data_IF_986345334177
#
_entry.id   IF_986345334177
#
_cell.length_a   1.000
_cell.length_b   1.000
_cell.length_c   1.000
_cell.angle_alpha   90.00
_cell.angle_beta   90.00
_cell.angle_gamma   90.00
#
_symmetry.space_group_name_H-M   'P 1'
#
loop_
_entity.id
_entity.type
_entity.pdbx_description
1 polymer ?
#
# COMPACT_ATOMS: atom_id res chain seq x y z
N UNK A 1 20.59 -16.85 16.34
CA UNK A 1 19.57 -15.93 16.03
C UNK A 1 19.37 -16.26 13.96
N UNK A 2 18.05 -16.83 14.05
CA UNK A 2 17.53 -17.30 12.52
C UNK A 2 17.36 -15.54 11.59
N UNK A 3 17.28 -15.92 9.64
CA UNK A 3 17.00 -14.76 8.80
C UNK A 3 15.69 -13.99 9.50
N UNK A 4 15.71 -12.79 9.42
CA UNK A 4 14.29 -12.06 9.75
C UNK A 4 14.11 -11.46 8.67
N UNK A 5 13.04 -10.83 8.36
CA UNK A 5 12.86 -9.60 7.29
C UNK A 5 12.45 -9.00 7.93
N UNK A 6 12.54 -7.55 7.87
CA UNK A 6 12.44 -6.36 8.91
C UNK A 6 11.55 -5.86 8.09
N UNK A 7 10.88 -6.09 6.92
CA UNK A 7 10.24 -4.88 6.05
C UNK A 7 10.45 -4.90 4.57
N UNK A 8 9.30 -4.69 3.98
CA UNK A 8 9.56 -4.55 2.17
C UNK A 8 10.04 -3.26 1.99
N UNK A 9 10.98 -3.69 1.58
CA UNK A 9 12.67 -2.01 0.76
C UNK A 9 11.73 -1.26 -0.51
N UNK A 10 11.20 -2.07 -1.10
CA UNK A 10 10.70 -1.49 -2.73
C UNK A 10 9.43 -2.18 -3.15
N UNK A 11 8.76 -1.52 -4.23
CA UNK A 11 7.58 -2.48 -4.95
C UNK A 11 7.89 -1.14 -6.17
N UNK A 12 8.02 -2.55 -6.94
CA UNK A 12 7.99 -1.47 -8.31
C UNK A 12 6.53 -1.67 -9.54
N UNK A 13 5.95 -0.97 -9.84
CA UNK A 13 4.94 -0.97 -10.59
C UNK A 13 4.54 -0.79 -12.46
N UNK A 14 4.71 -1.29 -13.04
CA UNK A 14 4.99 -1.41 -14.61
C UNK A 14 3.71 -0.60 -15.04
N UNK A 15 3.88 0.84 -15.58
CA UNK A 15 2.30 1.03 -15.96
C UNK A 15 2.44 1.33 -17.74
N UNK A 16 1.09 1.01 -17.80
CA UNK A 16 1.25 1.36 -19.17
C UNK A 16 1.37 3.04 -20.05
N UNK A 17 1.21 3.83 -19.02
CA UNK A 17 1.79 5.30 -19.77
C UNK A 17 2.24 5.84 -18.52
N UNK A 18 3.19 6.13 -18.72
CA UNK A 18 4.12 6.52 -17.11
C UNK A 18 3.80 7.99 -16.80
N UNK A 19 3.52 9.39 -18.04
CA UNK A 19 2.60 10.44 -17.79
C UNK A 19 1.92 10.82 -17.30
N UNK A 20 0.73 9.57 -17.74
CA UNK A 20 -0.48 9.84 -17.16
C UNK A 20 -0.16 9.44 -15.66
N UNK A 21 0.20 8.03 -15.64
CA UNK A 21 0.70 7.70 -13.94
C UNK A 21 1.41 8.81 -13.22
N UNK A 22 2.45 9.45 -13.66
CA UNK A 22 2.69 10.35 -12.80
C UNK A 22 1.76 11.37 -12.49
N UNK A 23 1.03 11.45 -13.22
CA UNK A 23 0.29 12.95 -13.13
C UNK A 23 -1.33 12.13 -12.11
N UNK A 24 -1.54 11.36 -11.82
CA UNK A 24 -2.26 10.45 -10.47
C UNK A 24 -1.44 10.25 -9.48
N UNK A 25 0.02 9.40 -9.36
CA UNK A 25 0.76 9.46 -8.48
C UNK A 25 1.68 10.58 -8.07
N UNK A 26 2.05 11.67 -8.79
CA UNK A 26 2.52 12.70 -8.29
C UNK A 26 1.79 13.35 -6.95
N UNK A 27 0.19 13.48 -7.16
CA UNK A 27 -0.45 14.85 -5.47
C UNK A 27 -0.78 13.46 -5.43
N UNK A 28 -1.01 11.99 -4.89
CA UNK A 28 -1.79 11.41 -4.42
C UNK A 28 -0.19 10.32 -3.40
N UNK A 29 0.95 10.56 -4.09
CA UNK A 29 2.10 10.62 -3.23
C UNK A 29 2.34 11.22 -2.25
N UNK A 30 2.18 12.66 -2.47
CA UNK A 30 2.63 14.00 -2.02
C UNK A 30 1.72 14.12 -0.65
N UNK A 31 0.47 13.61 -1.11
CA UNK A 31 -0.48 13.57 0.37
C UNK A 31 -0.37 12.37 1.20
N UNK A 32 -0.03 11.29 0.68
CA UNK A 32 0.94 10.22 1.35
C UNK A 32 1.73 10.32 2.10
N UNK A 33 2.97 11.50 2.19
CA UNK A 33 3.77 11.57 2.62
C UNK A 33 5.31 11.81 2.07
N UNK A 34 4.66 10.92 0.75
CA UNK A 34 6.38 10.34 0.05
C UNK A 34 6.88 11.73 -0.64
N UNK A 35 8.24 11.10 -0.57
CA UNK A 35 9.04 12.31 -1.55
C UNK A 35 9.52 11.33 -2.90
N UNK A 36 10.00 12.25 -3.76
CA UNK A 36 9.90 12.08 -5.43
C UNK A 36 11.39 11.68 -5.65
N UNK A 37 11.93 11.08 -6.31
CA UNK A 37 13.36 11.06 -6.94
C UNK A 37 12.71 10.86 -8.68
N UNK A 38 13.47 11.04 -9.93
CA UNK A 38 13.45 10.67 -11.07
C UNK A 38 14.66 10.40 -11.23
N UNK A 39 14.72 9.21 -11.30
CA UNK A 39 16.58 8.06 -11.77
C UNK A 39 16.44 7.58 -12.44
N UNK A 40 16.42 7.39 -13.76
CA UNK A 40 17.26 6.55 -14.99
C UNK A 40 17.33 5.39 -14.88
N UNK A 41 17.32 4.34 -14.78
CA UNK A 41 17.96 2.97 -14.68
C UNK A 41 18.04 2.23 -15.34
N UNK A 42 19.38 2.00 -16.05
CA UNK A 42 19.61 1.41 -17.16
C UNK A 42 19.16 1.85 -18.71
N UNK A 43 19.34 3.42 -18.62
CA UNK A 43 18.58 4.14 -19.56
C UNK A 43 17.00 4.62 -19.66
N UNK A 44 16.63 3.59 -18.71
CA UNK A 44 14.85 3.62 -18.96
C UNK A 44 14.05 4.38 -17.84
N UNK A 45 13.49 5.29 -18.26
CA UNK A 45 12.30 6.54 -17.75
C UNK A 45 12.24 5.35 -15.91
N UNK A 46 12.52 6.00 -14.99
CA UNK A 46 11.87 5.41 -14.34
C UNK A 46 11.48 6.59 -12.98
N UNK A 47 10.39 6.90 -11.91
CA UNK A 47 10.03 7.35 -10.90
C UNK A 47 10.20 6.94 -9.23
N UNK A 48 10.73 7.64 -8.41
CA UNK A 48 11.12 6.54 -7.08
C UNK A 48 10.44 7.78 -6.06
N UNK A 49 9.01 7.45 -5.36
CA UNK A 49 8.24 7.56 -4.39
C UNK A 49 8.59 6.76 -3.20
N UNK A 50 9.47 7.71 -1.79
CA UNK A 50 10.43 7.08 -1.00
C UNK A 50 9.29 7.78 0.13
N UNK A 51 9.34 6.91 1.73
CA UNK A 51 9.40 7.92 2.72
C UNK A 51 10.14 7.09 3.68
N UNK A 52 10.02 7.15 4.48
CA UNK A 52 11.25 6.38 5.74
C UNK A 52 11.20 5.04 5.97
N UNK A 53 9.91 4.05 5.46
CA UNK A 53 9.92 2.81 5.57
C UNK A 53 10.43 1.95 4.16
N UNK A 54 9.68 2.39 3.26
CA UNK A 54 9.65 1.79 1.69
C UNK A 54 9.68 3.09 0.54
N UNK A 55 9.79 2.40 -0.46
CA UNK A 55 9.79 2.81 -1.77
C UNK A 55 9.15 2.20 -2.76
N UNK A 56 8.26 2.85 -3.86
CA UNK A 56 6.94 2.99 -4.31
C UNK A 56 7.56 3.69 -5.63
N UNK A 57 7.78 2.84 -6.59
CA UNK A 57 8.70 3.10 -7.99
C UNK A 57 7.61 2.53 -9.54
N UNK A 58 7.58 3.41 -10.06
CA UNK A 58 7.06 3.69 -11.33
C UNK A 58 7.77 3.33 -12.86
N UNK A 59 7.97 2.70 -13.36
CA UNK A 59 8.49 2.46 -14.59
C UNK A 59 7.32 1.68 -15.78
N UNK A 60 7.55 2.25 -17.52
CA UNK A 60 7.08 1.96 -18.25
C UNK A 60 6.78 0.27 -18.44
N UNK A 61 5.65 -0.37 -18.57
CA UNK A 61 5.77 -1.40 -19.16
C UNK A 61 6.09 -1.87 -20.44
N UNK A 62 6.43 -3.18 -20.24
CA UNK A 62 7.05 -3.53 -21.72
C UNK A 62 6.20 -4.14 -22.85
N UNK A 63 4.64 -4.19 -22.29
CA UNK A 63 3.76 -5.05 -22.77
C UNK A 63 2.41 -3.93 -22.56
N UNK A 64 1.56 -4.12 -23.96
CA UNK A 64 0.54 -3.36 -23.64
C UNK A 64 -0.41 -4.25 -22.55
N UNK A 65 -1.41 -3.70 -21.41
CA UNK A 65 -2.62 -4.31 -20.91
C UNK A 65 -3.09 -3.63 -20.02
N UNK A 66 -4.27 -3.66 -18.92
CA UNK A 66 -4.59 -2.83 -18.22
C UNK A 66 -3.85 -4.30 -17.06
N UNK A 67 -3.87 -3.58 -15.78
CA UNK A 67 -3.86 -4.49 -14.61
C UNK A 67 -5.45 -5.04 -14.32
N UNK A 68 -5.02 -6.73 -13.97
CA UNK A 68 -6.36 -7.36 -13.85
C UNK A 68 -5.72 -7.81 -11.90
N UNK A 69 -6.78 -7.55 -10.99
CA UNK A 69 -6.60 -7.97 -10.01
C UNK A 69 -6.95 -9.73 -9.80
N UNK A 70 -8.02 -9.83 -10.98
CA UNK A 70 -7.66 -11.37 -10.86
C UNK A 70 -7.13 -12.35 -11.50
N UNK A 71 -6.10 -11.99 -12.09
CA UNK A 71 -5.03 -12.58 -12.67
C UNK A 71 -3.82 -12.84 -11.99
N UNK A 72 -3.06 -14.19 -11.83
CA UNK A 72 -2.24 -14.60 -10.87
C UNK A 72 -1.33 -13.29 -10.83
N UNK A 73 -0.77 -12.91 -9.92
CA UNK A 73 0.34 -11.86 -9.26
C UNK A 73 -0.61 -10.64 -8.28
N UNK A 74 0.10 -9.89 -8.34
CA UNK A 74 -0.64 -8.53 -7.24
C UNK A 74 -1.85 -7.93 -7.25
N UNK A 75 -3.02 -8.31 -5.84
CA UNK A 75 -4.15 -8.35 -6.42
C UNK A 75 -4.63 -7.31 -6.17
N UNK A 76 -3.79 -6.35 -4.97
CA UNK A 76 -3.79 -4.80 -4.52
C UNK A 76 -2.43 -4.72 -3.90
N UNK A 77 -2.46 -2.73 -3.21
CA UNK A 77 -1.46 -2.61 -2.47
C UNK A 77 -1.99 -1.69 -1.40
N UNK A 78 -1.98 -2.19 -0.34
CA UNK A 78 -2.46 -1.85 1.13
C UNK A 78 -1.78 -0.56 1.57
N UNK A 79 -1.43 0.51 1.97
CA UNK A 79 -0.67 1.48 2.79
C UNK A 79 -1.52 1.66 4.06
N UNK A 80 -0.90 1.40 5.26
CA UNK A 80 -0.97 1.61 6.49
C UNK A 80 -0.96 3.08 6.80
N UNK A 81 -2.09 3.44 7.64
CA UNK A 81 -2.19 4.93 8.38
C UNK A 81 -2.65 4.45 9.67
N UNK A 82 -2.17 5.54 10.67
CA UNK A 82 -1.83 5.57 12.36
C UNK A 82 -3.47 5.48 12.95
N UNK A 83 -4.66 5.91 12.35
CA UNK A 83 -6.01 5.75 12.64
C UNK A 83 -7.30 6.10 10.95
N UNK A 84 -8.21 5.65 11.73
CA UNK A 84 -9.44 5.61 11.24
C UNK A 84 -9.61 7.28 10.71
N UNK A 85 -9.65 8.16 11.57
CA UNK A 85 -9.21 9.76 11.32
C UNK A 85 -8.48 9.89 10.00
N UNK A 86 -7.13 9.25 10.04
CA UNK A 86 -6.06 9.56 8.81
C UNK A 86 -6.79 8.74 7.61
N UNK A 87 -7.45 8.10 7.89
CA UNK A 87 -8.35 6.97 6.78
C UNK A 87 -9.26 8.50 6.19
N UNK A 88 -10.09 8.68 6.67
CA UNK A 88 -11.55 9.93 6.27
C UNK A 88 -10.43 11.17 5.92
N UNK A 89 -9.57 11.59 6.67
CA UNK A 89 -9.19 12.25 6.26
C UNK A 89 -8.32 12.69 4.90
N UNK A 90 -7.43 10.98 4.53
CA UNK A 90 -7.11 10.87 3.17
C UNK A 90 -8.42 10.67 1.81
N UNK A 91 -8.96 9.73 2.42
CA UNK A 91 -10.27 9.62 1.16
C UNK A 91 -10.76 10.96 0.89
N UNK A 92 -11.42 12.17 1.58
CA UNK A 92 -11.42 13.25 1.55
C UNK A 92 -10.71 14.45 0.72
N UNK A 93 -9.18 14.15 0.78
CA UNK A 93 -8.42 14.63 0.12
C UNK A 93 -8.13 13.82 -1.20
N UNK A 94 -8.01 12.40 -1.01
CA UNK A 94 -8.27 12.10 -2.48
C UNK A 94 -9.32 12.55 -3.33
N UNK A 95 -10.22 12.55 -3.44
CA UNK A 95 -11.28 13.12 -3.83
C UNK A 95 -11.34 14.51 -4.50
N UNK A 96 -10.70 15.40 -3.37
CA UNK A 96 -10.49 16.40 -3.51
C UNK A 96 -9.40 16.87 -5.19
N UNK A 97 -8.87 15.41 -5.08
CA UNK A 97 -7.90 15.11 -6.28
C UNK A 97 -8.43 14.97 -7.33
N UNK A 98 -9.56 14.36 -7.49
CA UNK A 98 -10.46 13.60 -8.50
C UNK A 98 -10.36 12.19 -8.46
N UNK A 99 -9.92 11.60 -7.30
CA UNK A 99 -9.32 10.15 -7.05
C UNK A 99 -10.89 9.37 -6.58
N UNK A 100 -11.37 8.51 -7.40
CA UNK A 100 -12.91 7.74 -7.04
C UNK A 100 -11.93 6.90 -5.63
N UNK A 101 -12.10 7.60 -4.43
CA UNK A 101 -11.74 6.70 -3.29
C UNK A 101 -13.29 6.73 -2.97
N UNK A 102 -13.46 5.14 -2.24
CA UNK A 102 -14.48 4.41 -1.39
C UNK A 102 -14.98 5.66 -0.65
N UNK A 103 -16.13 5.70 -0.35
CA UNK A 103 -16.25 5.97 1.39
C UNK A 103 -16.06 5.20 2.06
N UNK A 104 -15.00 5.91 3.17
CA UNK A 104 -14.66 5.09 4.47
C UNK A 104 -15.93 3.97 5.60
N UNK A 105 -14.93 2.76 5.60
CA UNK A 105 -15.92 2.18 6.07
C UNK A 105 -15.24 1.25 7.00
N UNK A 106 -15.81 0.55 8.26
CA UNK A 106 -15.74 -0.72 8.86
C UNK A 106 -15.84 -1.91 7.93
N UNK A 107 -14.91 -2.91 7.71
CA UNK A 107 -15.40 -4.24 7.09
C UNK A 107 -14.93 -5.24 8.16
N UNK A 108 -16.07 -5.53 8.62
CA UNK A 108 -15.81 -6.89 9.58
C UNK A 108 -15.88 -8.10 9.24
N UNK A 109 -15.83 -8.06 7.75
CA UNK A 109 -15.67 -8.97 6.86
C UNK A 109 -14.29 -9.72 6.79
N UNK A 110 -13.18 -8.96 7.04
CA UNK A 110 -11.71 -9.00 7.21
C UNK A 110 -11.30 -9.35 8.77
N UNK A 111 -11.54 -7.85 9.25
CA UNK A 111 -11.34 -8.04 10.75
C UNK A 111 -11.82 -7.09 11.35
N UNK A 112 -12.09 -7.50 12.87
CA UNK A 112 -13.23 -6.51 13.67
C UNK A 112 -13.19 -4.73 13.69
N UNK A 113 -11.62 -4.46 13.35
CA UNK A 113 -10.75 -3.28 13.37
C UNK A 113 -10.79 -2.79 12.00
N UNK A 114 -11.19 -3.72 10.63
CA UNK A 114 -10.93 -2.89 9.93
C UNK A 114 -11.23 -1.77 9.46
N UNK A 115 -10.79 -0.84 9.71
CA UNK A 115 -11.16 0.63 8.78
C UNK A 115 -10.45 0.79 7.39
N UNK A 116 -11.17 1.31 6.25
CA UNK A 116 -10.18 1.71 5.37
C UNK A 116 -11.01 2.08 4.14
N UNK A 117 -10.12 2.50 3.00
CA UNK A 117 -11.11 3.28 1.67
C UNK A 117 -9.92 2.35 0.59
N UNK A 118 -10.63 2.47 -0.56
CA UNK A 118 -10.12 2.10 -1.56
C UNK A 118 -10.13 2.91 -3.16
N UNK A 119 -9.31 3.22 -3.76
CA UNK A 119 -8.99 3.44 -5.00
C UNK A 119 -8.38 2.82 -5.96
N UNK A 120 -8.32 3.29 -6.99
CA UNK A 120 -7.68 2.53 -8.17
C UNK A 120 -7.16 3.43 -8.73
N UNK A 121 -5.33 3.20 -9.32
CA UNK A 121 -4.56 4.03 -10.30
C UNK A 121 -5.36 3.74 -11.89
N UNK A 122 -5.05 4.75 -12.58
CA UNK A 122 -5.08 4.99 -13.91
C UNK A 122 -4.84 3.13 -14.64
N UNK A 123 -4.00 2.71 -14.55
CA UNK A 123 -4.05 1.06 -15.19
C UNK A 123 -5.16 0.05 -14.60
N UNK A 124 -5.67 0.20 -13.53
CA UNK A 124 -6.64 -0.53 -12.56
C UNK A 124 -5.90 -1.14 -11.51
N UNK A 125 -4.66 -0.69 -10.94
CA UNK A 125 -4.05 -0.91 -9.57
C UNK A 125 -4.80 -0.36 -8.67
N UNK A 126 -5.55 -1.54 -7.80
CA UNK A 126 -6.48 -1.37 -6.78
C UNK A 126 -5.13 -0.62 -5.60
N UNK A 127 -5.55 0.44 -4.87
CA UNK A 127 -4.84 0.87 -3.77
C UNK A 127 -5.62 0.65 -2.51
N UNK A 128 -5.37 0.84 -1.30
CA UNK A 128 -5.73 0.78 -0.19
C UNK A 128 -5.52 1.53 1.03
N UNK A 129 -5.99 2.06 1.69
CA UNK A 129 -5.59 2.62 2.65
C UNK A 129 -6.18 2.10 4.39
N UNK A 130 -5.63 1.31 5.23
CA UNK A 130 -5.88 0.89 6.18
C UNK A 130 -5.65 1.46 7.26
N UNK A 131 -6.42 2.06 8.47
CA UNK A 131 -6.26 2.15 9.66
C UNK A 131 -5.68 1.16 11.10
N UNK A 132 -4.20 1.64 11.49
CA UNK A 132 -3.59 0.18 12.40
C UNK A 132 -4.23 -0.43 13.10
N UNK A 133 -4.13 -1.84 12.84
CA UNK A 133 -5.11 -2.58 13.42
C UNK A 133 -4.44 -3.69 14.72
N UNK A 134 -5.35 -3.20 15.31
CA UNK A 134 -4.58 -3.91 16.79
C UNK A 134 -3.75 -5.59 16.24
N UNK A 135 -4.66 -6.63 15.49
CA UNK A 135 -3.38 -7.57 15.12
C UNK A 135 -2.09 -7.05 14.91
N UNK A 136 -1.95 -6.14 14.81
CA UNK A 136 -0.38 -5.56 13.81
C UNK A 136 0.03 -5.00 15.04
N UNK A 137 -0.61 -4.48 16.07
CA UNK A 137 0.12 -3.41 17.63
C UNK A 137 0.69 -4.90 18.10
N UNK A 138 -0.03 -5.88 18.18
CA UNK A 138 -0.18 -7.08 19.00
C UNK A 138 1.32 -7.95 18.39
N UNK A 139 1.42 -8.16 17.26
CA UNK A 139 2.03 -8.72 16.66
C UNK A 139 3.88 -7.97 16.82
N UNK A 140 3.69 -6.86 16.88
CA UNK A 140 4.59 -5.87 16.63
C UNK A 140 5.08 -5.91 18.16
N UNK A 141 3.76 -5.86 19.16
CA UNK A 141 4.67 -6.37 20.77
C UNK A 141 4.98 -6.93 21.34
N UNK A 142 4.66 -7.96 20.95
CA UNK A 142 4.90 -9.66 21.27
C UNK A 142 5.65 -10.36 20.50
N UNK A 143 5.87 -9.77 19.24
CA UNK A 143 7.05 -10.80 18.50
C UNK A 143 7.91 -11.62 18.86
N UNK A 144 8.59 -11.48 19.82
CA UNK A 144 9.74 -12.23 20.25
C UNK A 144 9.34 -13.74 21.07
N UNK A 145 7.82 -13.31 21.87
CA UNK A 145 6.64 -14.33 22.13
C UNK A 145 6.47 -15.42 21.02
N UNK A 146 6.31 -15.19 19.23
CA UNK A 146 5.31 -15.39 18.77
C UNK A 146 6.09 -16.45 17.85
N UNK A 147 6.60 -17.70 18.78
CA UNK A 147 7.84 -18.45 18.37
C UNK A 147 7.32 -19.82 17.56
N UNK A 148 5.87 -19.83 16.94
CA UNK A 148 5.43 -20.73 16.11
C UNK A 148 4.66 -20.04 15.19
N UNK A 149 5.11 -20.99 13.55
CA UNK A 149 4.96 -20.74 12.64
C UNK A 149 3.63 -20.51 12.17
N UNK A 150 2.69 -21.28 12.57
CA UNK A 150 1.23 -21.39 12.46
C UNK A 150 0.31 -20.90 13.15
N UNK A 151 -0.26 -20.07 13.28
CA UNK A 151 -0.83 -19.23 14.25
C UNK A 151 -0.81 -18.51 15.08
N UNK A 152 0.89 -18.01 15.52
CA UNK A 152 0.93 -17.43 16.60
C UNK A 152 0.16 -17.12 17.60
N UNK A 153 -0.48 -15.84 16.70
CA UNK A 153 -1.04 -14.95 18.35
C UNK A 153 -1.90 -15.37 18.62
N UNK A 154 -3.01 -16.49 18.07
CA UNK A 154 -3.54 -17.76 18.95
C UNK A 154 -3.27 -18.80 19.76
N UNK A 155 -1.94 -18.93 19.37
CA UNK A 155 -1.24 -20.00 20.76
C UNK A 155 -0.09 -19.33 21.31
N UNK A 156 0.08 -17.91 21.14
CA UNK A 156 0.53 -17.15 22.45
C UNK A 156 -0.88 -17.12 23.42
N UNK A 157 -1.99 -16.94 23.20
CA UNK A 157 -2.92 -16.54 23.83
C UNK A 157 -3.42 -15.48 23.92
N UNK A 158 -2.88 -14.52 22.55
CA UNK A 158 -3.18 -12.97 22.72
C UNK A 158 -4.71 -12.77 22.19
N UNK A 159 -5.19 -13.59 21.23
CA UNK A 159 -6.67 -13.73 20.81
C UNK A 159 -7.59 -15.22 21.09
#
# INVERSE_FOLDING_TARGET
MGLEVTGIDHLYVSVSDLSRSIAFYDPVMRLLGFRKGTDPIAGEPHVHYYNRETQFSLRPSKRPGAHDPYSAGLHHLCFRVGSATDVDTAARELRALGVDAVEPRLYPEYAPDYYATFFSDPDGLRLELVALRRMRTLVREHWGELTEFENPVRKAGLV
#
